data_IF_645109108760
#
_entry.id   IF_645109108760
#
_cell.length_a   1.000
_cell.length_b   1.000
_cell.length_c   1.000
_cell.angle_alpha   90.00
_cell.angle_beta   90.00
_cell.angle_gamma   90.00
#
_symmetry.space_group_name_H-M   'P 1'
#
loop_
_entity.id
_entity.type
_entity.pdbx_description
1 polymer ?
#
# COMPACT_ATOMS: atom_id res chain seq x y z
N UNK A 1 -1.91 -11.85 0.50
CA UNK A 1 -1.69 -10.69 1.71
C UNK A 1 -0.57 -11.47 2.81
N UNK A 2 -0.09 -11.25 3.27
CA UNK A 2 0.79 -11.70 4.25
C UNK A 2 0.73 -11.44 5.04
N UNK A 3 1.06 -12.63 6.34
CA UNK A 3 0.99 -13.15 7.50
C UNK A 3 1.21 -13.14 8.74
N UNK A 4 2.58 -11.86 8.70
CA UNK A 4 3.60 -11.51 10.11
C UNK A 4 3.09 -10.38 10.36
N UNK A 5 2.92 -10.51 11.89
CA UNK A 5 2.13 -8.93 12.40
C UNK A 5 3.46 -7.57 12.17
N UNK A 6 2.89 -6.49 12.00
CA UNK A 6 2.97 -5.51 11.02
C UNK A 6 4.04 -5.04 12.37
N UNK A 7 3.61 -4.56 13.49
CA UNK A 7 4.24 -4.06 14.43
C UNK A 7 5.41 -4.60 14.63
N UNK A 8 5.52 -6.22 15.27
CA UNK A 8 6.43 -7.02 15.38
C UNK A 8 7.64 -7.15 14.27
N UNK A 9 7.32 -7.24 12.82
CA UNK A 9 8.07 -7.09 11.42
C UNK A 9 8.74 -5.67 11.63
N UNK A 10 7.81 -4.94 11.28
CA UNK A 10 8.84 -3.52 11.17
C UNK A 10 9.67 -2.93 12.57
N UNK A 11 8.97 -3.23 13.65
CA UNK A 11 9.67 -3.33 15.84
C UNK A 11 11.34 -4.13 14.62
N UNK A 12 11.51 -5.58 14.53
CA UNK A 12 12.43 -6.33 14.48
C UNK A 12 13.58 -5.52 13.02
N UNK A 13 12.49 -5.22 12.09
CA UNK A 13 13.60 -4.15 10.75
C UNK A 13 14.43 -3.04 11.53
N UNK A 14 13.45 -2.29 12.15
CA UNK A 14 14.16 -0.93 12.84
C UNK A 14 15.36 -1.34 13.55
N UNK A 15 15.18 -2.10 14.67
CA UNK A 15 16.18 -3.03 15.20
C UNK A 15 17.65 -3.52 14.48
N UNK A 16 17.47 -4.10 13.62
CA UNK A 16 18.59 -5.01 13.45
C UNK A 16 18.75 -4.75 11.45
N UNK A 17 17.90 -3.38 11.06
CA UNK A 17 18.51 -3.06 9.89
C UNK A 17 19.39 -2.10 9.58
N UNK A 18 19.96 -1.52 9.00
CA UNK A 18 21.01 -0.34 8.02
C UNK A 18 19.84 0.57 7.79
N UNK A 19 18.75 0.31 7.94
CA UNK A 19 17.96 1.71 7.30
C UNK A 19 16.36 1.85 8.26
N UNK A 20 16.97 2.12 9.50
CA UNK A 20 16.42 2.15 10.85
C UNK A 20 15.57 3.17 11.00
N UNK A 21 15.88 4.20 10.20
CA UNK A 21 15.21 5.59 10.41
C UNK A 21 13.83 5.31 9.40
N UNK A 22 13.97 4.63 7.97
CA UNK A 22 12.64 4.40 7.55
C UNK A 22 11.94 3.17 8.33
N UNK A 23 12.23 2.45 8.68
CA UNK A 23 11.40 1.17 9.77
C UNK A 23 10.74 2.06 10.80
N UNK A 24 11.79 2.80 11.29
CA UNK A 24 11.30 3.57 12.78
C UNK A 24 10.02 4.18 12.31
N UNK A 25 9.66 5.12 11.04
CA UNK A 25 8.94 6.06 10.63
C UNK A 25 7.61 4.97 10.36
N UNK A 26 8.09 4.21 9.85
CA UNK A 26 6.71 2.97 9.45
C UNK A 26 5.99 2.09 10.73
N UNK A 27 7.16 2.14 11.36
CA UNK A 27 6.47 1.67 13.33
C UNK A 27 5.74 2.81 13.58
N UNK A 28 5.93 3.72 13.56
CA UNK A 28 5.47 5.08 13.62
C UNK A 28 3.94 4.98 13.12
N UNK A 29 3.68 5.19 12.06
CA UNK A 29 2.86 4.68 11.31
C UNK A 29 1.80 3.46 11.48
N UNK A 30 2.45 2.68 11.75
CA UNK A 30 1.98 1.42 12.04
C UNK A 30 0.75 1.68 13.70
N UNK A 31 1.64 2.11 14.57
CA UNK A 31 0.80 2.23 15.74
C UNK A 31 -0.35 3.65 15.65
N UNK A 32 0.12 4.29 15.07
CA UNK A 32 -0.95 5.33 14.21
C UNK A 32 -2.05 4.99 14.06
N UNK A 33 -2.21 3.82 12.95
CA UNK A 33 -3.15 3.33 12.32
C UNK A 33 -4.11 2.24 13.72
N UNK A 34 -3.72 1.81 14.42
CA UNK A 34 -4.07 1.13 15.45
C UNK A 34 -4.65 2.34 16.41
N UNK A 35 -4.02 3.64 16.94
CA UNK A 35 -4.57 4.72 17.89
C UNK A 35 -5.86 4.81 16.81
N UNK A 36 -5.84 5.23 15.69
CA UNK A 36 -7.26 6.23 14.94
C UNK A 36 -8.48 5.03 14.85
N UNK A 37 -7.96 3.72 15.64
CA UNK A 37 -9.19 2.78 15.20
C UNK A 37 -9.32 1.88 13.98
N UNK A 38 -8.55 2.36 12.82
CA UNK A 38 -8.58 2.15 11.61
C UNK A 38 -9.01 0.46 11.19
N UNK A 39 -7.65 -0.24 12.38
CA UNK A 39 -7.21 -1.58 12.43
C UNK A 39 -7.18 -1.79 13.78
N UNK A 40 -7.81 -3.26 14.86
CA UNK A 40 -6.82 -3.37 15.77
C UNK A 40 -5.77 -4.01 16.07
N UNK A 41 -5.02 -4.44 16.53
CA UNK A 41 -3.86 -4.91 16.75
C UNK A 41 -3.48 -6.34 16.14
N UNK A 42 -4.76 -6.90 16.45
CA UNK A 42 -4.56 -8.47 16.09
C UNK A 42 -4.86 -8.37 14.42
N UNK A 43 -5.68 -7.41 14.28
CA UNK A 43 -6.22 -7.23 12.12
C UNK A 43 -4.46 -6.84 11.63
N UNK A 44 -3.80 -6.02 12.29
CA UNK A 44 -2.51 -5.27 11.80
C UNK A 44 -1.32 -6.39 11.39
N UNK A 45 -2.04 -7.10 10.25
CA UNK A 45 -1.19 -8.09 9.28
C UNK A 45 -0.32 -7.72 7.89
N UNK A 46 0.65 -8.15 7.93
CA UNK A 46 0.92 -7.61 6.76
C UNK A 46 2.71 -8.28 6.21
N UNK A 47 2.99 -8.23 5.27
CA UNK A 47 3.95 -9.14 4.41
C UNK A 47 5.36 -8.56 5.29
N UNK A 48 6.83 -9.15 4.72
CA UNK A 48 7.97 -8.96 5.26
C UNK A 48 8.38 -8.01 5.66
N UNK A 49 8.19 -7.12 5.21
CA UNK A 49 8.19 -5.31 4.74
C UNK A 49 7.35 -5.08 5.78
N UNK A 50 6.80 -5.40 6.30
CA UNK A 50 5.27 -4.55 7.06
C UNK A 50 4.40 -3.98 6.26
N UNK A 51 4.09 -4.19 4.75
CA UNK A 51 3.34 -3.92 3.97
C UNK A 51 1.86 -4.83 4.33
N UNK A 52 0.51 -3.73 4.34
CA UNK A 52 -0.53 -4.27 5.06
C UNK A 52 -1.51 -4.45 3.86
N UNK A 53 -2.62 -4.64 4.07
CA UNK A 53 -3.71 -5.15 3.08
C UNK A 53 -3.57 -5.64 1.44
N UNK A 54 -4.36 -5.81 1.02
CA UNK A 54 -4.41 -6.46 -0.33
C UNK A 54 -3.70 -5.66 -1.56
N UNK A 55 -3.89 -4.56 -1.23
CA UNK A 55 -2.41 -3.99 -2.22
C UNK A 55 -1.44 -3.44 -1.89
N UNK A 56 -0.79 -4.39 -0.34
CA UNK A 56 0.45 -4.02 0.30
C UNK A 56 1.10 -2.27 -0.20
N UNK A 57 0.10 -2.00 1.13
CA UNK A 57 0.63 -0.69 1.40
C UNK A 57 1.45 -0.77 2.63
N UNK A 58 2.65 0.47 2.42
CA UNK A 58 2.87 0.71 4.03
C UNK A 58 2.51 1.36 4.62
N UNK A 59 2.39 1.10 5.89
CA UNK A 59 1.70 1.97 7.26
C UNK A 59 1.78 3.36 6.54
N UNK A 60 3.20 4.17 6.39
CA UNK A 60 3.03 5.57 5.88
C UNK A 60 2.29 5.72 4.52
N UNK A 61 1.84 4.81 3.81
CA UNK A 61 1.31 4.84 2.56
C UNK A 61 -0.44 4.67 3.49
N UNK A 62 -0.61 3.90 3.95
CA UNK A 62 -2.14 4.31 4.59
C UNK A 62 -2.20 5.10 5.13
N UNK A 63 -1.84 5.47 6.09
CA UNK A 63 -1.76 7.06 6.65
C UNK A 63 -2.08 7.91 5.70
N UNK A 64 -1.35 8.38 4.57
CA UNK A 64 -1.41 9.17 3.67
C UNK A 64 -2.44 9.21 2.49
N UNK A 65 -2.63 7.98 2.21
CA UNK A 65 -3.67 7.98 1.01
C UNK A 65 -4.92 6.77 1.29
N UNK A 66 -4.74 6.44 2.83
CA UNK A 66 -6.14 5.96 2.65
C UNK A 66 -7.55 6.40 2.68
N UNK A 67 -8.46 5.89 2.09
CA UNK A 67 -9.74 6.78 1.98
C UNK A 67 -10.58 5.66 2.29
N UNK A 68 -11.51 6.21 3.52
CA UNK A 68 -12.80 5.76 3.85
C UNK A 68 -14.05 5.82 2.48
N UNK A 69 -13.97 5.10 1.77
CA UNK A 69 -15.01 5.19 0.35
C UNK A 69 -15.89 4.69 1.34
N UNK A 70 -16.67 3.58 1.69
CA UNK A 70 -17.90 3.19 2.42
C UNK A 70 -18.28 4.50 3.57
N UNK A 71 -17.50 5.37 3.86
CA UNK A 71 -17.80 6.15 5.17
C UNK A 71 -18.75 5.79 6.45
N UNK A 72 -17.42 4.39 6.84
CA UNK A 72 -17.92 3.95 8.16
C UNK A 72 -17.28 4.52 9.26
N UNK A 73 -16.22 5.72 9.24
CA UNK A 73 -15.69 5.88 9.85
C UNK A 73 -14.04 5.80 10.17
N UNK A 74 -13.60 4.67 9.15
CA UNK A 74 -12.58 4.12 9.36
C UNK A 74 -12.19 3.68 8.02
N UNK A 75 -10.59 3.46 7.84
CA UNK A 75 -10.34 2.99 6.15
C UNK A 75 -9.85 1.94 6.81
N UNK A 76 -10.02 0.63 5.93
CA UNK A 76 -9.36 -0.69 5.99
C UNK A 76 -9.83 -1.37 5.11
N UNK A 77 -8.22 -1.03 4.85
CA UNK A 77 -7.33 -1.49 3.60
C UNK A 77 -6.97 -3.26 3.35
N UNK A 78 -7.43 -3.62 4.54
CA UNK A 78 -7.39 -5.39 4.97
C UNK A 78 -9.29 -5.91 4.83
N UNK A 79 -9.78 -5.34 4.97
CA UNK A 79 -11.59 -6.14 4.69
C UNK A 79 -12.30 -5.28 4.04
N UNK A 80 -12.47 -3.98 3.81
CA UNK A 80 -12.95 -3.11 2.78
C UNK A 80 -12.44 -3.06 1.77
N UNK A 81 -13.44 -3.64 0.69
CA UNK A 81 -12.92 -3.73 -1.25
C UNK A 81 -12.99 -2.17 -1.73
N UNK A 82 -14.26 -1.42 -1.54
CA UNK A 82 -14.39 0.28 -1.62
C UNK A 82 -12.58 1.26 -1.32
N UNK A 83 -12.41 0.51 0.35
CA UNK A 83 -11.39 1.49 0.60
C UNK A 83 -10.05 1.11 0.24
N UNK A 84 -9.94 -0.46 -0.05
CA UNK A 84 -8.71 -1.10 -1.37
C UNK A 84 -8.70 0.08 -2.45
N UNK A 85 -9.62 0.20 -3.16
CA UNK A 85 -9.47 0.42 -4.69
C UNK A 85 -9.67 1.94 -4.37
N UNK A 86 -10.57 2.39 -3.72
CA UNK A 86 -10.38 3.67 -3.82
C UNK A 86 -8.68 4.60 -3.04
N UNK A 87 -7.89 3.87 -1.97
CA UNK A 87 -6.72 4.36 -1.55
C UNK A 87 -6.25 3.93 -2.69
N UNK A 88 -6.00 2.74 -3.30
CA UNK A 88 -4.93 2.59 -3.92
C UNK A 88 -4.80 3.81 -5.54
N UNK A 89 -6.13 3.99 -5.87
CA UNK A 89 -6.71 4.79 -6.71
C UNK A 89 -6.14 6.43 -6.26
N UNK A 90 -6.53 7.11 -5.03
CA UNK A 90 -5.97 8.30 -4.40
C UNK A 90 -4.33 7.98 -4.73
N UNK A 91 -3.52 7.27 -4.41
CA UNK A 91 -1.95 6.95 -4.38
C UNK A 91 -1.42 7.10 -5.75
N UNK A 92 -2.10 6.77 -6.40
CA UNK A 92 -1.91 7.06 -8.31
C UNK A 92 -1.85 8.06 -8.81
N UNK A 93 -3.28 8.35 -8.28
CA UNK A 93 -3.59 9.87 -8.58
C UNK A 93 -2.76 11.35 -8.23
N UNK A 94 -1.99 11.22 -6.53
CA UNK A 94 -1.37 11.95 -5.74
C UNK A 94 -0.07 11.97 -6.57
N UNK A 95 0.30 10.72 -7.33
CA UNK A 95 1.75 10.66 -7.64
C UNK A 95 1.79 10.79 -9.46
N UNK A 96 0.83 11.53 -9.95
CA UNK A 96 0.95 11.80 -11.54
C UNK A 96 0.17 10.65 -11.90
N UNK A 97 -0.69 9.98 -12.02
CA UNK A 97 -1.03 9.04 -12.77
C UNK A 97 -2.05 9.82 -13.78
N UNK A 98 -2.00 9.65 -15.20
CA UNK A 98 -2.62 10.38 -16.34
C UNK A 98 -3.34 9.42 -16.70
N UNK A 99 -5.25 9.50 -16.07
CA UNK A 99 -6.00 8.52 -17.10
C UNK A 99 -6.06 8.68 -18.25
N UNK A 100 -6.20 8.01 -18.76
CA UNK A 100 -6.04 7.43 -20.55
C UNK A 100 -5.02 7.45 -21.26
N UNK A 101 -3.68 7.54 -20.01
CA UNK A 101 -2.32 7.45 -20.77
C UNK A 101 -2.11 5.90 -20.55
N UNK A 102 -1.18 5.43 -21.37
CA UNK A 102 -0.43 4.29 -21.29
C UNK A 102 0.16 4.13 -19.84
N UNK A 103 0.25 2.65 -19.20
CA UNK A 103 0.46 2.61 -17.88
C UNK A 103 1.65 1.04 -18.16
N UNK A 104 2.13 1.07 -19.40
CA UNK A 104 3.30 -0.39 -20.31
C UNK A 104 4.88 0.58 -19.67
N UNK A 105 5.46 -0.78 -19.11
CA UNK A 105 7.09 -0.37 -18.85
C UNK A 105 7.14 1.03 -19.74
N UNK A 106 8.50 2.09 -19.05
CA UNK A 106 8.88 3.17 -20.04
C UNK A 106 8.21 4.26 -19.83
N UNK A 107 6.48 4.24 -19.55
CA UNK A 107 5.70 4.91 -19.60
C UNK A 107 5.46 5.92 -17.89
N UNK A 108 5.43 7.38 -18.14
CA UNK A 108 5.13 8.02 -16.62
C UNK A 108 4.42 7.67 -15.45
N UNK A 109 3.12 6.71 -16.48
CA UNK A 109 2.20 6.23 -15.52
C UNK A 109 2.85 5.05 -15.33
N UNK A 110 3.66 3.84 -15.39
CA UNK A 110 4.43 2.98 -14.75
C UNK A 110 5.38 3.11 -14.11
N UNK A 111 6.43 4.45 -14.64
CA UNK A 111 7.60 4.75 -14.11
C UNK A 111 7.26 5.84 -13.13
N UNK A 112 6.22 6.45 -12.58
CA UNK A 112 6.46 7.45 -11.50
C UNK A 112 5.51 7.13 -10.91
N UNK A 113 3.93 6.99 -11.00
CA UNK A 113 2.78 6.77 -10.30
C UNK A 113 2.90 5.47 -9.90
N UNK A 114 2.72 4.74 -10.68
CA UNK A 114 3.10 2.69 -10.36
C UNK A 114 4.24 2.34 -9.23
N UNK A 115 5.44 2.92 -9.48
CA UNK A 115 6.40 3.18 -8.73
C UNK A 115 6.49 3.59 -6.81
N UNK A 116 5.55 4.28 -7.03
CA UNK A 116 5.18 4.48 -5.27
C UNK A 116 4.65 3.40 -4.89
N UNK A 117 3.65 3.19 -5.90
CA UNK A 117 2.45 2.09 -5.22
C UNK A 117 3.20 0.52 -5.07
N UNK A 118 4.58 0.34 -5.78
CA UNK A 118 5.16 -0.91 -5.47
C UNK A 118 6.68 -0.43 -6.45
N UNK A 119 8.22 -0.55 -5.70
CA UNK A 119 9.20 -0.64 -6.49
C UNK A 119 9.74 -1.83 -7.31
N UNK A 120 9.12 -2.91 -7.09
CA UNK A 120 10.00 -4.11 -7.87
C UNK A 120 8.60 -3.47 -9.31
N UNK A 121 9.63 -3.88 -10.71
CA UNK A 121 9.48 -3.65 -11.98
C UNK A 121 8.64 -5.16 -12.07
N UNK A 122 9.06 -6.19 -11.52
CA UNK A 122 8.40 -7.25 -12.04
C UNK A 122 7.11 -7.09 -11.45
N UNK A 123 6.55 -6.87 -10.06
CA UNK A 123 5.17 -6.69 -9.90
C UNK A 123 4.87 -5.83 -10.62
N UNK A 124 5.09 -4.19 -11.15
CA UNK A 124 4.35 -3.52 -12.18
C UNK A 124 3.95 -3.99 -13.08
N UNK A 125 5.13 -4.99 -13.77
CA UNK A 125 4.69 -5.44 -14.64
C UNK A 125 3.91 -6.58 -14.68
N UNK A 126 3.65 -7.46 -13.80
CA UNK A 126 2.43 -8.05 -13.73
C UNK A 126 1.34 -7.59 -13.86
N UNK A 127 1.29 -6.66 -12.85
CA UNK A 127 -0.24 -5.99 -12.37
C UNK A 127 -0.55 -5.16 -14.23
N UNK A 128 0.38 -5.14 -15.25
CA UNK A 128 0.21 -4.17 -16.31
C UNK A 128 -0.68 -5.43 -17.08
N UNK A 129 0.14 -6.30 -17.15
CA UNK A 129 -0.55 -7.44 -17.96
C UNK A 129 -1.88 -8.36 -17.43
N UNK A 130 -1.83 -8.88 -16.06
CA UNK A 130 -3.29 -8.33 -15.28
C UNK A 130 -4.32 -8.07 -15.82
N UNK A 131 -3.88 -6.15 -15.90
CA UNK A 131 -5.02 -5.04 -16.00
C UNK A 131 -5.85 -4.93 -17.68
N UNK A 132 -4.66 -5.27 -18.59
CA UNK A 132 -4.74 -5.72 -19.71
C UNK A 132 -5.56 -6.56 -20.15
N UNK A 133 -5.27 -8.02 -19.68
CA UNK A 133 -6.34 -9.44 -19.82
C UNK A 133 -7.39 -8.71 -19.18
N UNK A 134 -7.74 -8.42 -18.11
CA UNK A 134 -9.05 -8.12 -17.24
C UNK A 134 -9.83 -6.69 -18.14
N UNK A 135 -9.32 -6.28 -19.11
CA UNK A 135 -9.75 -4.49 -19.98
C UNK A 135 -10.37 -5.18 -21.12
N UNK A 136 -10.11 -6.41 -21.37
CA UNK A 136 -10.94 -7.24 -22.65
C UNK A 136 -10.21 -6.91 -23.84
N UNK A 137 -7.94 -6.52 -23.56
CA UNK A 137 -7.56 -6.30 -24.61
C UNK A 137 -6.39 -7.33 -24.83
#
# INVERSE_FOLDING_TARGET
>A
MGKLPVIRTVATLAHDCRRTELFQRELIAALQIVQRGDLPLRDLIGAYAGEIGQTQFLPSSYIKYGVDYDGNGHVDLRHSVPDVLASTANLLKTNGWQAGAPFTAGTPNFEVAMREWNHSEVYRKTIVLMAQRLGGG
#
